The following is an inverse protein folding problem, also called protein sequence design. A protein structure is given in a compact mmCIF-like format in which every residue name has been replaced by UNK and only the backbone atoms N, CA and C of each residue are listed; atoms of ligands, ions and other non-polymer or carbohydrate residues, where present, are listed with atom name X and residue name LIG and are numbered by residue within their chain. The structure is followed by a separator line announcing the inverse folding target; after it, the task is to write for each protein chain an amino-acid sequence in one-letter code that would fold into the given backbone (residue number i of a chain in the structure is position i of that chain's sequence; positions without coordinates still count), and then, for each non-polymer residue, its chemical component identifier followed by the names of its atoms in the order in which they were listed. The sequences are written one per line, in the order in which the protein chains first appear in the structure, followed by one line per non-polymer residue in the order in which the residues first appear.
data_IF_820888941027
#
_entry.id   IF_820888941027
#
_cell.length_a   1.000
_cell.length_b   1.000
_cell.length_c   1.000
_cell.angle_alpha   90.00
_cell.angle_beta   90.00
_cell.angle_gamma   90.00
#
_symmetry.space_group_name_H-M   'P 1'
#
loop_
_entity.id
_entity.type
_entity.pdbx_description
1 polymer ?
2 polymer ?
3 water ?
#
# COMPACT_ATOMS: atom_id res chain seq x y z
N UNK A 4 12.62 -26.68 -13.93
CA UNK A 4 13.79 -26.02 -14.54
C UNK A 4 14.40 -25.02 -13.55
N UNK A 5 14.43 -25.43 -12.29
CA UNK A 5 14.98 -24.59 -11.23
C UNK A 5 16.34 -25.09 -10.76
N UNK A 6 16.95 -25.97 -11.55
CA UNK A 6 18.24 -26.54 -11.19
C UNK A 6 19.34 -25.55 -10.85
N UNK A 7 19.39 -24.42 -11.55
CA UNK A 7 20.43 -23.44 -11.27
C UNK A 7 20.15 -22.78 -9.92
N UNK A 8 18.89 -22.43 -9.68
CA UNK A 8 18.51 -21.83 -8.41
C UNK A 8 18.84 -22.80 -7.27
N UNK A 9 18.49 -24.08 -7.45
CA UNK A 9 18.76 -25.08 -6.42
C UNK A 9 20.25 -25.27 -6.13
N UNK A 10 21.08 -25.19 -7.17
CA UNK A 10 22.52 -25.35 -6.99
C UNK A 10 23.02 -24.22 -6.09
N UNK A 11 22.63 -22.98 -6.39
CA UNK A 11 23.08 -21.88 -5.57
C UNK A 11 22.51 -21.94 -4.16
N UNK A 12 21.21 -22.23 -4.04
CA UNK A 12 20.59 -22.27 -2.73
C UNK A 12 21.19 -23.32 -1.81
N UNK A 13 21.61 -24.45 -2.38
CA UNK A 13 22.25 -25.48 -1.57
C UNK A 13 23.56 -24.92 -1.00
N UNK A 14 24.28 -24.15 -1.80
CA UNK A 14 25.53 -23.56 -1.31
C UNK A 14 25.27 -22.44 -0.32
N UNK A 15 24.19 -21.70 -0.52
CA UNK A 15 23.88 -20.63 0.42
C UNK A 15 23.48 -21.19 1.76
N UNK A 16 22.81 -22.35 1.76
CA UNK A 16 22.44 -22.98 3.02
C UNK A 16 23.70 -23.42 3.75
N UNK A 17 24.63 -24.04 3.02
CA UNK A 17 25.87 -24.48 3.65
C UNK A 17 26.66 -23.31 4.20
N UNK A 18 26.72 -22.21 3.43
CA UNK A 18 27.45 -21.02 3.85
C UNK A 18 26.81 -20.43 5.10
N UNK A 19 25.48 -20.35 5.12
CA UNK A 19 24.77 -19.80 6.26
C UNK A 19 25.01 -20.67 7.50
N UNK A 20 24.90 -21.98 7.34
CA UNK A 20 25.12 -22.91 8.45
C UNK A 20 26.54 -22.82 8.98
N UNK A 21 27.49 -22.51 8.10
CA UNK A 21 28.89 -22.41 8.51
C UNK A 21 29.10 -21.16 9.35
N UNK A 22 28.49 -20.06 8.93
CA UNK A 22 28.63 -18.80 9.65
C UNK A 22 27.54 -17.81 9.29
N UNK A 23 26.89 -17.25 10.32
CA UNK A 23 25.83 -16.27 10.13
C UNK A 23 25.74 -15.41 11.39
N UNK A 24 25.15 -14.22 11.29
CA UNK A 24 25.03 -13.34 12.47
C UNK A 24 24.20 -13.98 13.60
N UNK A 25 24.68 -13.82 14.83
CA UNK A 25 23.99 -14.38 15.99
C UNK A 25 22.57 -13.88 16.14
N UNK A 26 21.66 -14.78 16.49
CA UNK A 26 20.27 -14.40 16.68
C UNK A 26 19.41 -14.55 15.43
N UNK A 27 20.05 -14.57 14.26
CA UNK A 27 19.32 -14.72 13.01
C UNK A 27 19.05 -16.18 12.71
N UNK A 28 17.95 -16.43 12.03
CA UNK A 28 17.57 -17.79 11.63
C UNK A 28 17.22 -17.76 10.15
N UNK A 29 17.66 -18.77 9.41
CA UNK A 29 17.36 -18.88 7.99
C UNK A 29 17.49 -20.36 7.66
N UNK A 30 16.34 -21.02 7.54
CA UNK A 30 16.36 -22.45 7.26
C UNK A 30 15.30 -22.85 6.25
N UNK A 31 15.69 -23.68 5.27
CA UNK A 31 14.75 -24.13 4.25
C UNK A 31 13.59 -24.91 4.88
N UNK A 32 12.41 -24.75 4.33
CA UNK A 32 11.25 -25.48 4.82
C UNK A 32 11.34 -26.91 4.28
N UNK A 33 10.38 -27.75 4.64
CA UNK A 33 10.39 -29.13 4.18
C UNK A 33 9.25 -29.42 3.24
N UNK A 34 9.48 -30.34 2.31
CA UNK A 34 8.44 -30.77 1.39
C UNK A 34 7.68 -31.86 2.12
N UNK A 35 6.49 -32.24 1.64
CA UNK A 35 5.71 -33.29 2.30
C UNK A 35 6.48 -34.60 2.46
N UNK A 36 7.32 -34.92 1.49
CA UNK A 36 8.08 -36.16 1.54
C UNK A 36 9.29 -36.12 2.47
N UNK A 37 9.46 -34.99 3.16
CA UNK A 37 10.57 -34.87 4.09
C UNK A 37 11.82 -34.19 3.57
N UNK A 38 11.95 -34.07 2.26
CA UNK A 38 13.12 -33.43 1.67
C UNK A 38 13.06 -31.92 1.85
N UNK A 39 14.19 -31.25 1.70
CA UNK A 39 14.23 -29.80 1.84
C UNK A 39 13.63 -29.08 0.64
N UNK A 40 12.94 -27.98 0.94
CA UNK A 40 12.37 -27.15 -0.11
C UNK A 40 13.26 -25.90 -0.07
N UNK A 41 14.31 -25.91 -0.88
CA UNK A 41 15.24 -24.80 -0.94
C UNK A 41 14.66 -23.51 -1.51
N UNK A 42 13.46 -23.58 -2.08
CA UNK A 42 12.82 -22.40 -2.66
C UNK A 42 11.96 -21.62 -1.68
N UNK A 43 11.82 -22.12 -0.46
CA UNK A 43 10.99 -21.49 0.55
C UNK A 43 11.68 -21.61 1.89
N UNK A 44 12.20 -20.50 2.42
CA UNK A 44 12.91 -20.50 3.68
C UNK A 44 12.17 -19.76 4.80
N UNK A 45 12.25 -20.31 6.01
CA UNK A 45 11.66 -19.65 7.16
C UNK A 45 12.81 -18.98 7.89
N UNK A 46 12.71 -17.66 8.06
CA UNK A 46 13.76 -16.89 8.71
C UNK A 46 13.26 -16.08 9.89
N UNK A 47 14.20 -15.54 10.64
CA UNK A 47 13.89 -14.72 11.80
C UNK A 47 14.99 -13.67 11.95
N UNK A 48 14.57 -12.44 12.19
CA UNK A 48 15.50 -11.32 12.35
C UNK A 48 15.34 -10.71 13.74
N UNK A 49 16.43 -10.65 14.51
CA UNK A 49 16.35 -10.07 15.85
C UNK A 49 16.41 -8.55 15.77
N UNK A 50 15.69 -7.88 16.66
CA UNK A 50 15.73 -6.43 16.68
C UNK A 50 17.13 -6.01 17.08
N UNK A 51 17.59 -4.88 16.55
CA UNK A 51 18.93 -4.40 16.86
C UNK A 51 18.99 -3.85 18.28
N UNK A 52 20.05 -4.19 19.00
CA UNK A 52 20.21 -3.73 20.37
C UNK A 52 20.39 -2.21 20.41
N UNK A 53 19.71 -1.56 21.35
CA UNK A 53 19.81 -0.12 21.47
C UNK A 53 18.73 0.61 20.68
N UNK A 54 17.82 -0.15 20.09
CA UNK A 54 16.73 0.43 19.31
C UNK A 54 15.39 -0.04 19.85
N UNK A 55 14.30 0.63 19.47
CA UNK A 55 12.95 0.26 19.93
C UNK A 55 12.54 -1.15 19.51
N UNK A 56 13.32 -1.76 18.64
CA UNK A 56 13.04 -3.11 18.14
C UNK A 56 13.73 -4.19 18.96
N UNK A 57 14.61 -3.77 19.85
CA UNK A 57 15.36 -4.70 20.70
C UNK A 57 14.46 -5.70 21.42
N UNK A 58 14.95 -6.93 21.55
CA UNK A 58 14.21 -7.96 22.24
C UNK A 58 13.23 -8.72 21.36
N UNK A 59 12.83 -8.11 20.25
CA UNK A 59 11.89 -8.76 19.37
C UNK A 59 12.55 -9.69 18.36
N UNK A 60 11.83 -10.75 17.98
CA UNK A 60 12.32 -11.70 16.99
C UNK A 60 11.24 -11.71 15.91
N UNK A 61 11.57 -11.12 14.77
CA UNK A 61 10.61 -10.99 13.68
C UNK A 61 10.76 -12.04 12.59
N UNK A 62 9.74 -12.88 12.48
CA UNK A 62 9.73 -13.97 11.51
C UNK A 62 9.33 -13.53 10.11
N UNK A 63 10.01 -14.08 9.12
CA UNK A 63 9.70 -13.78 7.74
C UNK A 63 10.00 -14.99 6.89
N UNK A 64 9.34 -15.05 5.74
CA UNK A 64 9.53 -16.13 4.80
C UNK A 64 10.25 -15.56 3.59
N UNK A 65 11.21 -16.32 3.07
CA UNK A 65 11.95 -15.91 1.89
C UNK A 65 11.57 -16.89 0.78
N UNK A 66 10.99 -16.37 -0.29
CA UNK A 66 10.56 -17.20 -1.41
C UNK A 66 11.39 -16.92 -2.65
N UNK A 67 12.00 -17.97 -3.19
CA UNK A 67 12.82 -17.84 -4.38
C UNK A 67 12.09 -18.31 -5.63
N UNK A 68 12.26 -17.58 -6.72
CA UNK A 68 11.63 -17.95 -7.97
C UNK A 68 12.55 -18.90 -8.73
N UNK A 69 11.98 -19.61 -9.70
CA UNK A 69 12.73 -20.58 -10.48
C UNK A 69 13.92 -19.98 -11.24
N UNK A 70 13.87 -18.68 -11.52
CA UNK A 70 14.95 -18.03 -12.24
C UNK A 70 16.02 -17.40 -11.34
N UNK A 71 15.95 -17.70 -10.05
CA UNK A 71 16.93 -17.19 -9.09
C UNK A 71 18.31 -17.73 -9.52
N UNK A 72 19.37 -16.94 -9.39
CA UNK A 72 19.48 -15.57 -8.89
C UNK A 72 19.31 -14.40 -9.87
N UNK A 73 18.64 -14.60 -10.99
CA UNK A 73 18.42 -13.48 -11.91
C UNK A 73 17.45 -12.54 -11.22
N UNK A 74 16.57 -13.12 -10.41
CA UNK A 74 15.57 -12.39 -9.65
C UNK A 74 15.89 -12.48 -8.17
N UNK A 75 15.49 -11.47 -7.39
CA UNK A 75 15.74 -11.47 -5.95
C UNK A 75 14.66 -12.30 -5.27
N UNK A 76 14.88 -12.69 -4.02
CA UNK A 76 13.83 -13.47 -3.36
C UNK A 76 12.77 -12.50 -2.90
N UNK A 77 11.58 -13.01 -2.63
CA UNK A 77 10.49 -12.19 -2.12
C UNK A 77 10.50 -12.45 -0.62
N UNK A 78 10.59 -11.37 0.16
CA UNK A 78 10.65 -11.49 1.61
C UNK A 78 9.38 -10.95 2.25
N UNK A 79 8.72 -11.79 3.04
CA UNK A 79 7.47 -11.40 3.66
C UNK A 79 7.42 -11.71 5.14
N UNK A 80 7.19 -10.68 5.95
CA UNK A 80 7.09 -10.86 7.38
C UNK A 80 5.80 -11.62 7.66
N UNK A 81 5.87 -12.59 8.56
CA UNK A 81 4.71 -13.38 8.94
C UNK A 81 4.66 -13.46 10.46
N UNK A 82 3.69 -12.75 11.08
CA UNK A 82 2.68 -11.92 10.41
C UNK A 82 3.23 -10.57 9.94
N UNK A 83 2.44 -9.83 9.16
CA UNK A 83 2.87 -8.52 8.66
C UNK A 83 3.21 -7.60 9.82
N UNK A 84 4.21 -6.74 9.62
CA UNK A 84 4.63 -5.85 10.68
C UNK A 84 4.30 -4.38 10.45
N UNK A 85 4.20 -3.65 11.55
CA UNK A 85 3.95 -2.23 11.54
C UNK A 85 5.32 -1.62 11.25
N UNK A 86 5.48 -1.07 10.04
CA UNK A 86 6.72 -0.44 9.61
C UNK A 86 6.41 0.27 8.29
N UNK A 87 6.94 1.47 8.09
CA UNK A 87 6.67 2.22 6.85
C UNK A 87 6.96 1.52 5.54
N UNK A 88 7.95 0.62 5.54
CA UNK A 88 8.35 -0.07 4.32
C UNK A 88 7.91 -1.52 4.19
N UNK A 89 6.91 -1.90 4.97
CA UNK A 89 6.37 -3.25 4.91
C UNK A 89 4.91 -3.15 4.48
N UNK A 90 4.59 -3.80 3.36
CA UNK A 90 3.22 -3.79 2.84
C UNK A 90 2.29 -4.50 3.83
N UNK A 91 0.99 -4.23 3.73
CA UNK A 91 0.05 -4.89 4.64
C UNK A 91 0.11 -6.41 4.45
N UNK A 92 0.57 -6.83 3.28
CA UNK A 92 0.71 -8.25 2.96
C UNK A 92 1.87 -8.87 3.72
N UNK A 93 2.80 -8.00 4.15
CA UNK A 93 3.97 -8.48 4.88
C UNK A 93 5.23 -8.32 4.05
N UNK A 94 5.08 -8.11 2.75
CA UNK A 94 6.23 -7.96 1.87
C UNK A 94 7.07 -6.75 2.27
N UNK A 95 8.37 -6.96 2.42
CA UNK A 95 9.26 -5.86 2.79
C UNK A 95 10.03 -5.36 1.57
N UNK A 96 10.21 -4.05 1.50
CA UNK A 96 10.90 -3.42 0.38
C UNK A 96 12.32 -2.96 0.69
N UNK A 97 13.22 -3.23 -0.25
CA UNK A 97 14.62 -2.85 -0.12
C UNK A 97 15.18 -2.72 -1.53
N UNK A 98 16.08 -1.77 -1.75
CA UNK A 98 16.66 -1.59 -3.07
C UNK A 98 17.36 -2.85 -3.55
N UNK A 99 18.03 -3.55 -2.63
CA UNK A 99 18.74 -4.77 -3.02
C UNK A 99 17.80 -5.93 -3.28
N UNK A 100 16.50 -5.74 -3.01
CA UNK A 100 15.50 -6.77 -3.25
C UNK A 100 14.67 -6.46 -4.50
N UNK A 101 15.14 -5.52 -5.31
CA UNK A 101 14.45 -5.16 -6.53
C UNK A 101 15.34 -5.38 -7.75
N UNK A 102 14.87 -6.24 -8.65
CA UNK A 102 15.61 -6.59 -9.86
C UNK A 102 15.99 -5.37 -10.69
N UNK A 103 15.07 -4.41 -10.76
CA UNK A 103 15.33 -3.19 -11.54
C UNK A 103 16.09 -2.15 -10.74
N UNK A 104 16.57 -2.52 -9.56
CA UNK A 104 17.33 -1.61 -8.72
C UNK A 104 18.72 -2.13 -8.33
N UNK A 105 18.89 -2.50 -7.07
CA UNK A 105 20.19 -2.98 -6.61
C UNK A 105 20.38 -4.49 -6.47
N UNK A 106 19.39 -5.28 -6.85
CA UNK A 106 19.57 -6.74 -6.76
C UNK A 106 20.64 -7.15 -7.76
N UNK A 107 21.55 -8.01 -7.31
CA UNK A 107 22.64 -8.54 -8.13
C UNK A 107 23.05 -9.88 -7.54
N UNK A 108 23.77 -10.72 -8.33
CA UNK A 108 24.22 -12.03 -7.82
C UNK A 108 25.09 -11.93 -6.57
N UNK A 109 25.82 -10.83 -6.44
CA UNK A 109 26.71 -10.62 -5.29
C UNK A 109 25.96 -10.49 -3.95
N UNK A 110 24.65 -10.27 -4.00
CA UNK A 110 23.84 -10.16 -2.79
C UNK A 110 23.63 -11.52 -2.14
N UNK A 111 23.86 -11.57 -0.82
CA UNK A 111 23.72 -12.81 -0.06
C UNK A 111 22.51 -12.79 0.86
N UNK A 112 22.16 -13.95 1.38
CA UNK A 112 21.02 -14.04 2.30
C UNK A 112 21.40 -13.25 3.56
N UNK A 113 22.65 -13.34 3.97
CA UNK A 113 23.13 -12.61 5.13
C UNK A 113 22.97 -11.11 4.87
N UNK A 114 23.35 -10.67 3.68
CA UNK A 114 23.21 -9.25 3.35
C UNK A 114 21.75 -8.82 3.36
N UNK A 115 20.88 -9.67 2.82
CA UNK A 115 19.45 -9.36 2.79
C UNK A 115 18.87 -9.26 4.20
N UNK A 116 19.14 -10.25 5.03
CA UNK A 116 18.60 -10.23 6.38
C UNK A 116 19.18 -9.08 7.21
N UNK A 117 20.47 -8.79 7.01
CA UNK A 117 21.09 -7.68 7.72
C UNK A 117 20.51 -6.37 7.18
N UNK A 118 20.26 -6.33 5.88
CA UNK A 118 19.69 -5.14 5.27
C UNK A 118 18.30 -4.86 5.81
N UNK A 119 17.50 -5.92 5.97
CA UNK A 119 16.16 -5.77 6.50
C UNK A 119 16.24 -5.37 7.96
N UNK A 120 17.20 -5.93 8.69
CA UNK A 120 17.33 -5.57 10.10
C UNK A 120 17.65 -4.08 10.22
N UNK A 121 18.54 -3.58 9.37
CA UNK A 121 18.91 -2.17 9.40
C UNK A 121 17.70 -1.30 9.07
N UNK A 122 16.91 -1.75 8.10
CA UNK A 122 15.72 -1.02 7.67
C UNK A 122 14.72 -0.82 8.81
N UNK A 123 14.63 -1.82 9.70
CA UNK A 123 13.71 -1.75 10.81
C UNK A 123 13.73 -0.41 11.54
N UNK A 124 14.90 -0.02 12.04
CA UNK A 124 14.99 1.24 12.78
C UNK A 124 15.39 2.43 11.92
N UNK A 125 15.67 2.18 10.65
CA UNK A 125 16.05 3.24 9.72
C UNK A 125 15.20 3.11 8.44
N UNK A 126 13.89 3.39 8.55
CA UNK A 126 12.98 3.30 7.41
C UNK A 126 13.27 4.29 6.28
N UNK A 127 12.82 3.93 5.09
CA UNK A 127 12.97 4.78 3.91
C UNK A 127 11.64 5.52 3.84
N UNK A 128 11.57 6.68 4.50
CA UNK A 128 10.34 7.46 4.54
C UNK A 128 9.89 8.00 3.19
N UNK A 129 10.81 8.10 2.24
CA UNK A 129 10.46 8.60 0.91
C UNK A 129 9.66 7.59 0.09
N UNK A 130 9.80 6.31 0.41
CA UNK A 130 9.12 5.27 -0.34
C UNK A 130 8.36 4.30 0.57
N UNK A 131 7.27 4.77 1.19
CA UNK A 131 6.49 3.89 2.08
C UNK A 131 5.72 2.80 1.33
N UNK A 132 5.52 1.68 2.01
CA UNK A 132 4.79 0.56 1.44
C UNK A 132 3.42 0.43 2.11
N UNK A 133 3.19 1.20 3.17
CA UNK A 133 1.90 1.18 3.83
C UNK A 133 1.56 2.58 4.31
N UNK A 134 0.29 2.94 4.24
CA UNK A 134 -0.16 4.26 4.65
C UNK A 134 -0.16 4.46 6.17
N UNK A 135 -0.54 3.42 6.91
CA UNK A 135 -0.63 3.49 8.36
C UNK A 135 0.66 3.89 9.09
N UNK A 136 1.70 3.07 8.98
CA UNK A 136 2.96 3.35 9.66
C UNK A 136 3.60 4.64 9.18
N UNK A 137 3.50 4.94 7.89
CA UNK A 137 4.07 6.16 7.35
C UNK A 137 3.42 7.38 8.00
N UNK A 138 2.10 7.37 8.04
CA UNK A 138 1.34 8.48 8.60
C UNK A 138 1.71 8.74 10.05
N UNK A 139 1.75 7.69 10.87
CA UNK A 139 2.08 7.86 12.27
C UNK A 139 3.53 8.32 12.45
N UNK A 140 4.44 7.72 11.68
CA UNK A 140 5.85 8.10 11.77
C UNK A 140 6.00 9.61 11.54
N UNK A 141 5.33 10.12 10.51
CA UNK A 141 5.44 11.53 10.16
C UNK A 141 4.65 12.50 11.03
N UNK A 142 3.55 12.05 11.60
CA UNK A 142 2.72 12.93 12.40
C UNK A 142 2.98 12.91 13.90
N UNK A 143 3.49 11.80 14.41
CA UNK A 143 3.76 11.71 15.85
C UNK A 143 4.86 10.67 16.07
N UNK A 144 6.10 11.12 15.97
CA UNK A 144 7.25 10.23 16.13
C UNK A 144 7.24 9.48 17.45
N UNK A 145 6.88 10.16 18.53
CA UNK A 145 6.85 9.51 19.84
C UNK A 145 5.83 8.37 19.84
N UNK A 146 4.66 8.60 19.25
CA UNK A 146 3.62 7.58 19.17
C UNK A 146 4.11 6.43 18.31
N UNK A 147 4.79 6.75 17.21
CA UNK A 147 5.33 5.73 16.33
C UNK A 147 6.28 4.82 17.09
N UNK A 148 7.22 5.42 17.83
CA UNK A 148 8.19 4.64 18.58
C UNK A 148 7.50 3.79 19.65
N UNK A 149 6.42 4.32 20.22
CA UNK A 149 5.68 3.59 21.24
C UNK A 149 5.08 2.33 20.64
N UNK A 150 4.50 2.47 19.44
CA UNK A 150 3.90 1.35 18.75
C UNK A 150 4.95 0.33 18.34
N UNK A 151 6.15 0.82 18.00
CA UNK A 151 7.23 -0.07 17.61
C UNK A 151 7.69 -0.89 18.82
N UNK A 152 7.83 -0.23 19.97
CA UNK A 152 8.26 -0.92 21.18
C UNK A 152 7.24 -1.98 21.60
N UNK A 153 5.96 -1.67 21.47
CA UNK A 153 4.90 -2.61 21.82
C UNK A 153 4.96 -3.83 20.92
N UNK A 154 5.20 -3.60 19.64
CA UNK A 154 5.29 -4.68 18.68
C UNK A 154 6.52 -5.55 18.96
N UNK A 155 7.62 -4.93 19.38
CA UNK A 155 8.84 -5.65 19.68
C UNK A 155 8.62 -6.58 20.88
N UNK A 156 7.91 -6.08 21.88
CA UNK A 156 7.62 -6.86 23.07
C UNK A 156 6.67 -8.01 22.71
N UNK A 157 5.73 -7.73 21.81
CA UNK A 157 4.75 -8.72 21.38
C UNK A 157 5.42 -9.91 20.70
N UNK A 158 6.52 -9.64 19.99
CA UNK A 158 7.24 -10.69 19.28
C UNK A 158 8.54 -11.08 19.95
N UNK A 159 8.62 -10.88 21.26
CA UNK A 159 9.81 -11.22 22.03
C UNK A 159 9.81 -12.72 22.29
N UNK A 160 10.96 -13.39 22.08
CA UNK A 160 11.06 -14.84 22.30
C UNK A 160 11.01 -15.21 23.78
N UNK B 14 -30.99 9.39 -23.68
CA UNK B 14 -30.59 8.85 -22.36
C UNK B 14 -29.25 8.13 -22.41
N UNK B 15 -28.71 7.84 -21.23
CA UNK B 15 -27.43 7.14 -21.13
C UNK B 15 -27.52 6.09 -20.04
N UNK B 16 -26.50 5.26 -19.91
CA UNK B 16 -26.49 4.24 -18.87
C UNK B 16 -25.20 4.30 -18.08
N UNK B 17 -25.22 3.75 -16.87
CA UNK B 17 -24.06 3.78 -16.01
C UNK B 17 -22.82 3.10 -16.58
N UNK B 18 -23.00 1.95 -17.20
CA UNK B 18 -21.86 1.22 -17.77
C UNK B 18 -21.15 2.03 -18.86
N UNK B 19 -21.93 2.61 -19.77
CA UNK B 19 -21.36 3.41 -20.85
C UNK B 19 -20.63 4.62 -20.27
N UNK B 20 -21.20 5.21 -19.22
CA UNK B 20 -20.57 6.36 -18.60
C UNK B 20 -19.23 5.97 -18.00
N UNK B 21 -19.22 4.87 -17.23
CA UNK B 21 -17.99 4.42 -16.60
C UNK B 21 -16.93 4.03 -17.62
N UNK B 22 -17.37 3.48 -18.75
CA UNK B 22 -16.45 3.06 -19.80
C UNK B 22 -15.75 4.24 -20.45
N UNK B 23 -16.53 5.28 -20.76
CA UNK B 23 -15.99 6.49 -21.39
C UNK B 23 -16.60 7.69 -20.68
N UNK B 24 -16.07 8.05 -19.51
CA UNK B 24 -16.57 9.17 -18.73
C UNK B 24 -16.46 10.55 -19.39
N UNK B 25 -17.52 11.34 -19.25
CA UNK B 25 -17.54 12.71 -19.76
C UNK B 25 -18.61 13.45 -18.95
N UNK B 26 -18.44 14.78 -18.78
CA UNK B 26 -19.43 15.55 -18.02
C UNK B 26 -20.82 15.39 -18.60
N UNK B 27 -20.90 15.44 -19.93
CA UNK B 27 -22.16 15.31 -20.64
C UNK B 27 -22.84 13.97 -20.38
N UNK B 28 -22.08 12.88 -20.44
CA UNK B 28 -22.64 11.56 -20.20
C UNK B 28 -23.18 11.45 -18.77
N UNK B 29 -22.49 12.08 -17.82
CA UNK B 29 -22.94 12.04 -16.44
C UNK B 29 -24.29 12.73 -16.33
N UNK B 30 -24.41 13.91 -16.93
CA UNK B 30 -25.67 14.66 -16.90
C UNK B 30 -26.77 13.90 -17.63
N UNK B 31 -26.40 13.20 -18.70
CA UNK B 31 -27.37 12.43 -19.47
C UNK B 31 -27.95 11.27 -18.68
N UNK B 32 -27.28 10.85 -17.61
CA UNK B 32 -27.78 9.75 -16.79
C UNK B 32 -29.10 10.13 -16.14
N UNK B 33 -29.39 11.42 -16.12
CA UNK B 33 -30.64 11.89 -15.55
C UNK B 33 -30.54 12.51 -14.18
N UNK B 34 -31.66 13.05 -13.67
CA UNK B 34 -31.72 13.70 -12.36
C UNK B 34 -31.42 12.76 -11.19
N UNK B 35 -31.48 11.46 -11.44
CA UNK B 35 -31.22 10.47 -10.40
C UNK B 35 -29.88 9.78 -10.62
N UNK B 36 -29.01 10.41 -11.41
CA UNK B 36 -27.70 9.83 -11.71
C UNK B 36 -26.91 9.41 -10.48
N UNK B 37 -26.99 10.19 -9.41
CA UNK B 37 -26.26 9.86 -8.19
C UNK B 37 -26.68 8.50 -7.66
N UNK B 38 -27.99 8.27 -7.60
CA UNK B 38 -28.50 7.00 -7.10
C UNK B 38 -28.11 5.86 -8.03
N UNK B 39 -28.15 6.11 -9.33
CA UNK B 39 -27.82 5.07 -10.30
C UNK B 39 -26.37 4.61 -10.23
N UNK B 40 -25.45 5.55 -10.05
CA UNK B 40 -24.04 5.17 -9.97
C UNK B 40 -23.81 4.27 -8.77
N UNK B 41 -24.41 4.63 -7.64
CA UNK B 41 -24.26 3.82 -6.43
C UNK B 41 -24.96 2.47 -6.59
N UNK B 42 -26.16 2.50 -7.15
CA UNK B 42 -26.97 1.30 -7.35
C UNK B 42 -26.28 0.27 -8.24
N UNK B 43 -25.59 0.75 -9.26
CA UNK B 43 -24.94 -0.11 -10.22
C UNK B 43 -23.48 -0.45 -9.92
N UNK B 44 -22.99 -0.02 -8.76
CA UNK B 44 -21.61 -0.34 -8.40
C UNK B 44 -21.60 -1.39 -7.31
N UNK B 45 -20.72 -2.38 -7.47
CA UNK B 45 -20.60 -3.43 -6.48
C UNK B 45 -19.78 -2.86 -5.33
N UNK B 46 -20.46 -2.27 -4.37
CA UNK B 46 -19.78 -1.65 -3.25
C UNK B 46 -19.20 -2.65 -2.24
N UNK B 47 -19.30 -3.94 -2.54
CA UNK B 47 -18.74 -4.95 -1.65
C UNK B 47 -17.26 -5.14 -2.00
N UNK B 48 -16.84 -4.54 -3.11
CA UNK B 48 -15.45 -4.64 -3.59
C UNK B 48 -14.77 -3.27 -3.55
N UNK B 49 -13.83 -3.06 -2.60
CA UNK B 49 -13.15 -1.77 -2.50
C UNK B 49 -12.51 -1.31 -3.81
N UNK B 50 -11.94 -2.25 -4.56
CA UNK B 50 -11.31 -1.91 -5.82
C UNK B 50 -12.32 -1.32 -6.80
N UNK B 51 -13.52 -1.90 -6.86
CA UNK B 51 -14.54 -1.38 -7.76
C UNK B 51 -15.06 -0.03 -7.30
N UNK B 52 -15.06 0.19 -5.99
CA UNK B 52 -15.50 1.48 -5.48
C UNK B 52 -14.47 2.55 -5.83
N UNK B 53 -13.19 2.20 -5.73
CA UNK B 53 -12.13 3.14 -6.10
C UNK B 53 -12.27 3.47 -7.59
N UNK B 54 -12.52 2.44 -8.40
CA UNK B 54 -12.66 2.65 -9.84
C UNK B 54 -13.81 3.60 -10.16
N UNK B 55 -14.98 3.35 -9.58
CA UNK B 55 -16.13 4.21 -9.81
C UNK B 55 -15.88 5.62 -9.30
N UNK B 56 -15.29 5.74 -8.11
CA UNK B 56 -15.00 7.05 -7.57
C UNK B 56 -14.10 7.85 -8.51
N UNK B 57 -13.03 7.23 -8.99
CA UNK B 57 -12.12 7.94 -9.88
C UNK B 57 -12.72 8.28 -11.24
N UNK B 58 -13.51 7.38 -11.80
CA UNK B 58 -14.15 7.64 -13.09
C UNK B 58 -15.14 8.80 -12.96
N UNK B 59 -15.94 8.78 -11.89
CA UNK B 59 -16.90 9.85 -11.69
C UNK B 59 -16.17 11.18 -11.45
N UNK B 60 -15.17 11.16 -10.59
CA UNK B 60 -14.44 12.40 -10.29
C UNK B 60 -13.65 12.92 -11.49
N UNK B 61 -13.31 12.04 -12.43
CA UNK B 61 -12.53 12.47 -13.59
C UNK B 61 -13.27 13.50 -14.45
N UNK B 62 -14.60 13.58 -14.32
CA UNK B 62 -15.34 14.53 -15.13
C UNK B 62 -15.68 15.82 -14.39
N UNK B 63 -15.11 15.99 -13.19
CA UNK B 63 -15.37 17.18 -12.42
C UNK B 63 -14.98 18.45 -13.16
N UNK B 64 -15.87 19.43 -13.12
CA UNK B 64 -15.61 20.72 -13.76
C UNK B 64 -16.18 21.74 -12.79
N UNK B 65 -15.55 22.89 -12.69
CA UNK B 65 -16.01 23.93 -11.76
C UNK B 65 -17.08 24.73 -12.46
N UNK B 66 -18.20 24.06 -12.62
CA UNK B 66 -19.40 24.58 -13.25
C UNK B 66 -20.57 23.97 -12.48
N UNK B 67 -21.54 24.80 -12.12
CA UNK B 67 -22.69 24.39 -11.33
C UNK B 67 -23.28 23.01 -11.56
N UNK B 68 -23.80 22.75 -12.75
CA UNK B 68 -24.44 21.46 -13.01
C UNK B 68 -23.50 20.26 -12.90
N UNK B 69 -22.28 20.38 -13.42
CA UNK B 69 -21.34 19.25 -13.37
C UNK B 69 -20.81 19.04 -11.95
N UNK B 70 -20.46 20.12 -11.26
CA UNK B 70 -19.96 20.02 -9.89
C UNK B 70 -21.00 19.33 -9.03
N UNK B 71 -22.26 19.73 -9.15
CA UNK B 71 -23.31 19.11 -8.35
C UNK B 71 -23.47 17.63 -8.69
N UNK B 72 -23.49 17.31 -9.98
CA UNK B 72 -23.66 15.93 -10.39
C UNK B 72 -22.52 15.03 -9.88
N UNK B 73 -21.29 15.51 -9.97
CA UNK B 73 -20.16 14.74 -9.49
C UNK B 73 -20.22 14.59 -7.98
N UNK B 74 -20.45 15.69 -7.27
CA UNK B 74 -20.52 15.62 -5.82
C UNK B 74 -21.62 14.69 -5.33
N UNK B 75 -22.80 14.78 -5.93
CA UNK B 75 -23.92 13.94 -5.53
C UNK B 75 -23.62 12.45 -5.78
N UNK B 76 -22.98 12.15 -6.91
CA UNK B 76 -22.65 10.78 -7.25
C UNK B 76 -21.61 10.23 -6.28
N UNK B 77 -20.60 11.04 -5.97
CA UNK B 77 -19.57 10.63 -5.03
C UNK B 77 -20.22 10.34 -3.69
N UNK B 78 -21.13 11.21 -3.26
CA UNK B 78 -21.80 11.01 -1.97
C UNK B 78 -22.65 9.75 -1.93
N UNK B 79 -23.43 9.49 -2.96
CA UNK B 79 -24.27 8.30 -2.98
C UNK B 79 -23.40 7.05 -2.98
N UNK B 80 -22.36 7.04 -3.80
CA UNK B 80 -21.46 5.91 -3.89
C UNK B 80 -20.72 5.63 -2.58
N UNK B 81 -20.09 6.66 -2.03
CA UNK B 81 -19.31 6.48 -0.83
C UNK B 81 -20.16 6.26 0.42
N UNK B 82 -21.34 6.84 0.46
CA UNK B 82 -22.23 6.60 1.60
C UNK B 82 -22.58 5.11 1.59
N UNK B 83 -22.94 4.59 0.42
CA UNK B 83 -23.31 3.19 0.29
C UNK B 83 -22.15 2.28 0.66
N UNK B 84 -20.95 2.63 0.20
CA UNK B 84 -19.77 1.82 0.49
C UNK B 84 -19.38 1.87 1.96
N UNK B 85 -19.15 3.08 2.48
CA UNK B 85 -18.73 3.24 3.87
C UNK B 85 -19.72 2.76 4.92
N UNK B 86 -21.01 2.91 4.68
CA UNK B 86 -21.99 2.50 5.68
C UNK B 86 -22.14 1.00 5.88
N UNK B 87 -21.46 0.22 5.04
CA UNK B 87 -21.50 -1.23 5.20
C UNK B 87 -20.48 -1.55 6.28
N UNK B 88 -20.92 -2.23 7.34
CA UNK B 88 -20.02 -2.58 8.44
C UNK B 88 -18.91 -3.53 8.00
N UNK B 89 -19.09 -4.17 6.85
CA UNK B 89 -18.12 -5.10 6.33
C UNK B 89 -17.12 -4.47 5.35
N UNK B 90 -17.43 -3.26 4.90
CA UNK B 90 -16.56 -2.57 3.95
C UNK B 90 -15.27 -2.13 4.62
N UNK B 91 -14.15 -2.51 4.03
CA UNK B 91 -12.87 -2.13 4.60
C UNK B 91 -12.45 -0.75 4.10
N UNK B 92 -12.70 0.26 4.92
CA UNK B 92 -12.36 1.63 4.56
C UNK B 92 -10.87 1.85 4.37
N UNK B 93 -10.05 1.13 5.12
CA UNK B 93 -8.61 1.28 4.99
C UNK B 93 -8.15 0.75 3.64
N UNK B 94 -8.73 -0.36 3.19
CA UNK B 94 -8.38 -0.91 1.90
C UNK B 94 -8.79 0.08 0.81
N UNK B 95 -9.97 0.68 0.96
CA UNK B 95 -10.42 1.67 -0.01
C UNK B 95 -9.40 2.80 -0.10
N UNK B 96 -8.99 3.33 1.04
CA UNK B 96 -8.04 4.44 1.05
C UNK B 96 -6.72 4.04 0.41
N UNK B 97 -6.20 2.88 0.79
CA UNK B 97 -4.93 2.41 0.24
C UNK B 97 -5.00 2.29 -1.26
N UNK B 98 -6.02 1.62 -1.77
CA UNK B 98 -6.16 1.44 -3.21
C UNK B 98 -6.43 2.75 -3.94
N UNK B 99 -7.09 3.70 -3.27
CA UNK B 99 -7.33 5.00 -3.89
C UNK B 99 -5.99 5.69 -4.10
N UNK B 100 -5.15 5.67 -3.06
CA UNK B 100 -3.83 6.29 -3.12
C UNK B 100 -2.98 5.61 -4.18
N UNK B 101 -3.09 4.29 -4.29
CA UNK B 101 -2.33 3.55 -5.30
C UNK B 101 -2.77 4.00 -6.69
N UNK B 102 -4.07 4.02 -6.93
CA UNK B 102 -4.58 4.41 -8.23
C UNK B 102 -4.33 5.87 -8.56
N UNK B 103 -4.14 6.70 -7.54
CA UNK B 103 -3.84 8.11 -7.76
C UNK B 103 -2.34 8.31 -7.95
N UNK B 104 -1.58 7.22 -7.83
CA UNK B 104 -0.13 7.26 -8.00
C UNK B 104 0.63 7.88 -6.85
N UNK B 105 0.03 7.90 -5.67
CA UNK B 105 0.65 8.51 -4.49
C UNK B 105 1.28 7.50 -3.54
N UNK B 106 0.96 6.24 -3.73
CA UNK B 106 1.47 5.15 -2.90
C UNK B 106 1.78 3.98 -3.83
N UNK B 107 2.92 3.33 -3.62
CA UNK B 107 3.29 2.21 -4.46
C UNK B 107 2.49 0.96 -4.11
N UNK B 108 2.52 -0.02 -5.01
CA UNK B 108 1.80 -1.27 -4.79
C UNK B 108 2.58 -2.44 -5.38
N UNK B 109 2.26 -3.65 -4.93
CA UNK B 109 2.95 -4.84 -5.43
C UNK B 109 2.45 -5.20 -6.82
N UNK B 110 1.20 -4.81 -7.11
CA UNK B 110 0.61 -5.10 -8.41
C UNK B 110 0.76 -3.87 -9.33
N UNK B 111 0.73 -4.11 -10.63
CA UNK B 111 0.87 -3.03 -11.60
C UNK B 111 -0.46 -2.32 -11.82
N UNK B 112 -0.46 -1.00 -11.71
CA UNK B 112 -1.66 -0.21 -11.91
C UNK B 112 -1.38 0.96 -12.84
N UNK B 113 -2.42 1.41 -13.53
CA UNK B 113 -2.28 2.54 -14.45
C UNK B 113 -2.79 3.81 -13.79
N UNK B 114 -1.94 4.45 -13.00
CA UNK B 114 -2.30 5.68 -12.30
C UNK B 114 -2.84 6.73 -13.25
N UNK B 115 -3.96 7.35 -12.88
CA UNK B 115 -4.58 8.37 -13.70
C UNK B 115 -3.62 9.52 -13.97
N UNK B 116 -3.85 10.23 -15.08
CA UNK B 116 -2.99 11.34 -15.47
C UNK B 116 -3.34 12.66 -14.79
N UNK B 117 -4.63 12.94 -14.61
CA UNK B 117 -5.04 14.19 -14.00
C UNK B 117 -5.70 13.98 -12.64
N UNK B 118 -5.12 14.57 -11.60
CA UNK B 118 -5.67 14.44 -10.26
C UNK B 118 -6.62 15.56 -9.87
N UNK B 119 -6.83 16.52 -10.76
CA UNK B 119 -7.72 17.64 -10.47
C UNK B 119 -9.10 17.18 -9.96
N UNK B 120 -9.80 16.40 -10.78
CA UNK B 120 -11.12 15.92 -10.41
C UNK B 120 -11.12 15.13 -9.12
N UNK B 121 -10.23 14.12 -9.01
CA UNK B 121 -10.16 13.31 -7.79
C UNK B 121 -9.95 14.18 -6.55
N UNK B 122 -9.07 15.17 -6.65
CA UNK B 122 -8.80 16.04 -5.50
C UNK B 122 -10.03 16.87 -5.14
N UNK B 123 -10.71 17.43 -6.15
CA UNK B 123 -11.90 18.22 -5.88
C UNK B 123 -13.02 17.35 -5.31
N UNK B 124 -13.13 16.11 -5.78
CA UNK B 124 -14.15 15.19 -5.27
C UNK B 124 -13.85 14.85 -3.82
N UNK B 125 -12.58 14.62 -3.51
CA UNK B 125 -12.17 14.30 -2.15
C UNK B 125 -12.43 15.50 -1.25
N UNK B 126 -12.23 16.70 -1.76
CA UNK B 126 -12.45 17.91 -0.98
C UNK B 126 -13.89 17.91 -0.48
N UNK B 127 -14.82 17.51 -1.34
CA UNK B 127 -16.22 17.45 -0.98
C UNK B 127 -16.50 16.27 -0.05
N UNK B 128 -15.99 15.10 -0.41
CA UNK B 128 -16.19 13.89 0.36
C UNK B 128 -15.82 13.97 1.84
N UNK B 129 -14.65 14.50 2.13
CA UNK B 129 -14.21 14.55 3.52
C UNK B 129 -15.03 15.46 4.43
N UNK B 130 -15.93 16.24 3.85
CA UNK B 130 -16.78 17.13 4.65
C UNK B 130 -18.13 16.48 4.96
N UNK B 131 -18.37 15.29 4.42
CA UNK B 131 -19.64 14.61 4.63
C UNK B 131 -19.69 13.72 5.87
N UNK B 132 -20.89 13.56 6.41
CA UNK B 132 -21.08 12.76 7.61
C UNK B 132 -20.68 11.30 7.46
N UNK B 133 -20.84 10.75 6.26
CA UNK B 133 -20.50 9.35 6.03
C UNK B 133 -18.99 9.08 6.00
N UNK B 134 -18.19 10.14 5.90
CA UNK B 134 -16.74 9.97 5.82
C UNK B 134 -16.09 9.58 7.14
N UNK B 135 -15.39 8.44 7.18
CA UNK B 135 -14.75 8.00 8.43
C UNK B 135 -13.57 8.94 8.70
N UNK B 136 -13.67 9.74 9.76
CA UNK B 136 -12.63 10.69 10.10
C UNK B 136 -11.25 10.08 10.32
N UNK B 137 -11.20 8.80 10.69
CA UNK B 137 -9.93 8.13 10.92
C UNK B 137 -9.08 8.10 9.65
N UNK B 138 -9.71 8.27 8.49
CA UNK B 138 -8.99 8.26 7.22
C UNK B 138 -8.34 9.60 6.89
N UNK B 139 -8.82 10.66 7.53
CA UNK B 139 -8.29 11.99 7.23
C UNK B 139 -6.77 12.15 7.40
N UNK B 140 -6.20 11.67 8.51
CA UNK B 140 -4.75 11.80 8.69
C UNK B 140 -3.94 11.09 7.61
N UNK B 141 -4.43 9.93 7.17
CA UNK B 141 -3.75 9.16 6.15
C UNK B 141 -3.82 9.89 4.81
N UNK B 142 -5.00 10.40 4.48
CA UNK B 142 -5.17 11.13 3.23
C UNK B 142 -4.25 12.36 3.25
N UNK B 143 -4.27 13.08 4.37
CA UNK B 143 -3.44 14.26 4.52
C UNK B 143 -1.97 13.94 4.30
N UNK B 144 -1.49 12.86 4.93
CA UNK B 144 -0.09 12.45 4.80
C UNK B 144 0.32 12.25 3.35
N UNK B 145 -0.55 11.64 2.56
CA UNK B 145 -0.21 11.38 1.16
C UNK B 145 -0.51 12.50 0.18
N UNK B 146 -1.33 13.46 0.58
CA UNK B 146 -1.58 14.58 -0.31
C UNK B 146 -0.51 15.64 -0.07
N UNK B 147 0.08 15.65 1.14
CA UNK B 147 1.14 16.62 1.45
C UNK B 147 2.50 16.13 1.02
N UNK B 148 2.63 14.81 0.86
CA UNK B 148 3.88 14.19 0.45
C UNK B 148 4.24 14.64 -0.97
N UNK B 149 5.50 14.99 -1.21
CA UNK B 149 5.93 15.44 -2.54
C UNK B 149 5.52 14.48 -3.66
N UNK B 150 5.02 15.04 -4.75
CA UNK B 150 4.59 14.26 -5.91
C UNK B 150 4.30 15.18 -7.08
N UNK B 151 4.91 14.88 -8.22
CA UNK B 151 4.74 15.70 -9.42
C UNK B 151 3.29 15.89 -9.85
N UNK B 152 2.51 14.81 -9.81
CA UNK B 152 1.11 14.87 -10.21
C UNK B 152 0.33 15.88 -9.36
N UNK B 153 0.61 15.89 -8.05
CA UNK B 153 -0.07 16.80 -7.14
C UNK B 153 0.39 18.24 -7.36
N UNK B 154 1.67 18.41 -7.67
CA UNK B 154 2.23 19.73 -7.90
C UNK B 154 1.63 20.38 -9.14
N UNK B 155 1.11 19.55 -10.04
CA UNK B 155 0.50 20.04 -11.28
C UNK B 155 -0.92 20.56 -11.02
N UNK B 156 -1.50 20.16 -9.90
CA UNK B 156 -2.85 20.57 -9.53
C UNK B 156 -2.80 21.30 -8.21
N UNK B 157 -1.92 22.30 -8.13
CA UNK B 157 -1.72 23.07 -6.90
C UNK B 157 -2.99 23.61 -6.25
N UNK B 158 -3.86 24.23 -7.05
CA UNK B 158 -5.09 24.79 -6.51
C UNK B 158 -5.93 23.74 -5.79
N UNK B 159 -6.24 22.66 -6.49
CA UNK B 159 -7.05 21.59 -5.91
C UNK B 159 -6.36 20.94 -4.72
N UNK B 160 -5.04 20.80 -4.80
CA UNK B 160 -4.25 20.22 -3.72
C UNK B 160 -4.31 21.09 -2.47
N UNK B 161 -4.05 22.38 -2.64
CA UNK B 161 -4.08 23.30 -1.50
C UNK B 161 -5.47 23.33 -0.89
N UNK B 162 -6.49 23.32 -1.75
CA UNK B 162 -7.87 23.35 -1.30
C UNK B 162 -8.20 22.13 -0.44
N UNK B 163 -7.86 20.94 -0.92
CA UNK B 163 -8.12 19.71 -0.17
C UNK B 163 -7.39 19.72 1.15
N UNK B 164 -6.13 20.16 1.16
CA UNK B 164 -5.38 20.19 2.41
C UNK B 164 -6.00 21.15 3.42
N UNK B 165 -6.36 22.34 2.95
CA UNK B 165 -6.99 23.30 3.84
C UNK B 165 -8.26 22.69 4.44
N UNK B 166 -9.00 21.93 3.64
CA UNK B 166 -10.21 21.28 4.13
C UNK B 166 -9.88 20.19 5.15
N UNK B 167 -8.85 19.40 4.87
CA UNK B 167 -8.45 18.34 5.78
C UNK B 167 -8.03 18.88 7.13
N UNK B 168 -7.45 20.08 7.16
CA UNK B 168 -7.03 20.68 8.43
C UNK B 168 -8.24 20.90 9.33
N UNK B 169 -9.42 21.05 8.72
CA UNK B 169 -10.64 21.30 9.46
C UNK B 169 -11.44 20.06 9.89
N UNK B 170 -11.07 18.89 9.38
CA UNK B 170 -11.78 17.67 9.73
C UNK B 170 -11.81 17.40 11.23
#
# INVERSE_FOLDING_TARGET
GSHMSGIALSRLAQERKAWRKDHPFGFVAVPTKNPDGTMNLMNWECAIPGKKGTPWEGGLFKLRMLFKDDYPSSPPKCKFEPPLFHPNVYPSGTVCLSILEEDKDWRPAITIKQILLGIQELLNEPNIQSPAQAEAYTIYCQNRVEYEKRVRAQAKKFAPS
STGEPAPVLSSPPPADVSTFLAFPSPEKLLRLGPKSSVLIAQQTDTSDPEKVVSAFLKVSSVFKDEATVRMAVQDAVDALMQKAFNSSSFNSNTFLTRLLVHMGLLKSEDKVKAIANLYGPLMALNHMVQQDYFPKALAPLLLAFVTKPNSALESCSFARHSLLQTLYKV
#
